data_IF_772062994646
#
_entry.id   IF_772062994646
#
_cell.length_a   1.000
_cell.length_b   1.000
_cell.length_c   1.000
_cell.angle_alpha   90.00
_cell.angle_beta   90.00
_cell.angle_gamma   90.00
#
_symmetry.space_group_name_H-M   'P 1'
#
loop_
_entity.id
_entity.type
_entity.pdbx_description
1 polymer ?
#
# COMPACT_ATOMS: atom_id res chain seq x y z
N UNK A 1 26.55 14.69 53.02
CA UNK A 1 26.13 14.58 51.74
C UNK A 1 26.24 15.15 50.66
N UNK A 2 27.42 15.01 50.50
CA UNK A 2 27.97 15.51 48.76
C UNK A 2 26.94 15.42 47.39
N UNK A 3 26.20 16.29 46.73
CA UNK A 3 25.17 15.62 45.69
C UNK A 3 26.68 15.87 44.74
N UNK A 4 26.67 14.57 44.48
CA UNK A 4 27.97 14.31 42.54
C UNK A 4 26.84 14.92 41.44
N UNK A 5 27.45 16.28 41.35
CA UNK A 5 27.38 17.23 39.91
C UNK A 5 27.64 16.17 38.81
N UNK A 6 26.80 15.91 37.94
CA UNK A 6 26.83 14.73 37.09
C UNK A 6 27.17 15.70 35.87
N UNK A 7 28.70 15.85 35.36
CA UNK A 7 29.07 16.78 34.19
C UNK A 7 28.15 16.99 33.26
N UNK A 8 27.73 18.20 32.83
CA UNK A 8 26.75 17.97 31.21
C UNK A 8 28.21 17.90 30.32
N UNK A 9 27.68 16.57 29.49
CA UNK A 9 28.24 15.97 28.08
C UNK A 9 27.98 16.38 27.39
N UNK A 10 28.87 17.28 26.35
CA UNK A 10 28.66 17.67 24.79
C UNK A 10 28.25 17.00 23.94
N UNK A 11 27.11 17.38 23.06
CA UNK A 11 26.64 16.41 22.12
C UNK A 11 28.13 16.22 21.02
N UNK A 12 27.93 15.02 20.44
CA UNK A 12 29.48 14.64 19.36
C UNK A 12 29.01 15.61 17.95
N UNK A 13 30.44 15.91 17.52
CA UNK A 13 30.30 16.99 16.69
C UNK A 13 29.56 16.00 15.59
N UNK A 14 28.29 16.03 15.01
CA UNK A 14 27.83 15.63 13.73
C UNK A 14 28.73 16.16 12.33
N UNK A 15 29.04 15.34 11.85
CA UNK A 15 29.99 15.76 10.95
C UNK A 15 28.84 15.95 9.64
N UNK A 16 29.06 16.92 8.40
CA UNK A 16 28.42 16.60 7.05
C UNK A 16 27.58 15.54 6.06
N UNK A 17 28.50 14.14 6.30
CA UNK A 17 28.29 13.35 5.77
C UNK A 17 27.23 12.12 6.94
N UNK A 18 27.59 12.41 8.11
CA UNK A 18 26.53 11.68 9.32
C UNK A 18 25.36 12.18 8.54
N UNK A 19 24.75 13.59 8.73
CA UNK A 19 23.74 14.34 9.04
C UNK A 19 23.46 13.89 7.08
N UNK A 20 23.87 13.74 6.11
CA UNK A 20 23.71 13.25 4.75
C UNK A 20 23.39 11.56 4.96
N UNK A 21 24.16 10.59 5.11
CA UNK A 21 23.50 9.47 5.47
C UNK A 21 22.48 9.07 6.30
N UNK A 22 22.51 9.96 7.47
CA UNK A 22 21.05 9.98 7.60
C UNK A 22 20.03 10.62 7.44
N UNK A 23 19.86 11.49 6.39
CA UNK A 23 18.35 12.14 5.34
C UNK A 23 18.46 10.89 4.31
N UNK A 24 19.50 10.19 3.94
CA UNK A 24 19.40 9.19 3.05
C UNK A 24 18.86 7.62 3.24
N UNK A 25 18.83 7.60 4.38
CA UNK A 25 18.19 6.56 5.51
C UNK A 25 16.61 6.91 5.46
N UNK A 26 16.35 7.79 6.05
CA UNK A 26 14.94 8.59 6.25
C UNK A 26 14.56 8.24 4.72
N UNK A 27 15.16 9.40 4.01
CA UNK A 27 14.30 9.42 2.31
C UNK A 27 13.79 7.62 1.70
N UNK A 28 14.69 6.88 2.18
CA UNK A 28 14.93 5.52 1.49
C UNK A 28 13.49 4.22 2.70
N UNK A 29 13.76 4.46 3.39
CA UNK A 29 12.21 4.66 4.49
C UNK A 29 10.88 5.06 4.28
N UNK A 30 10.86 6.37 3.83
CA UNK A 30 9.74 7.10 3.46
C UNK A 30 9.31 6.66 1.87
N UNK A 31 10.12 6.35 0.79
CA UNK A 31 9.84 5.80 -0.36
C UNK A 31 9.50 4.25 -0.42
N UNK A 32 10.39 3.48 0.14
CA UNK A 32 9.41 1.89 1.21
C UNK A 32 8.26 2.01 1.11
N UNK A 33 7.76 3.14 2.08
CA UNK A 33 6.55 3.18 2.75
C UNK A 33 5.62 3.75 1.84
N UNK A 34 5.89 4.42 1.08
CA UNK A 34 5.22 4.87 0.14
C UNK A 34 4.79 3.80 -1.32
N UNK A 35 5.50 3.05 -1.42
CA UNK A 35 5.65 1.91 -2.32
C UNK A 35 4.67 0.95 -1.89
N UNK A 36 5.03 0.30 -0.62
CA UNK A 36 4.29 -0.78 0.02
C UNK A 36 2.45 0.12 0.00
N UNK A 37 2.54 1.60 0.15
CA UNK A 37 0.71 2.04 0.31
C UNK A 37 0.15 1.97 -1.10
N UNK A 38 1.34 2.00 -2.31
CA UNK A 38 0.69 2.55 -3.41
C UNK A 38 0.20 0.52 -4.13
N UNK A 39 1.11 -0.27 -3.88
CA UNK A 39 0.99 -1.22 -4.23
C UNK A 39 -0.52 -1.55 -3.65
N UNK A 40 -0.66 -1.82 -2.12
CA UNK A 40 -1.99 -1.95 -1.91
C UNK A 40 -3.27 -1.50 -2.52
N UNK A 41 -3.03 -0.26 -2.64
CA UNK A 41 -3.92 0.64 -3.21
C UNK A 41 -4.17 -0.24 -4.89
N UNK A 42 -3.65 -0.48 -5.46
CA UNK A 42 -3.15 -1.02 -6.98
C UNK A 42 -3.90 -2.57 -7.09
N UNK A 43 -3.64 -3.30 -5.87
CA UNK A 43 -4.24 -4.49 -5.68
C UNK A 43 -5.76 -4.43 -5.29
N UNK A 44 -6.24 -3.34 -4.18
CA UNK A 44 -7.15 -3.55 -4.03
C UNK A 44 -8.45 -2.38 -5.65
N UNK A 45 -7.69 -1.62 -6.41
CA UNK A 45 -8.52 -1.04 -7.37
C UNK A 45 -8.31 -2.14 -8.19
N UNK A 46 -7.43 -2.96 -8.73
CA UNK A 46 -7.60 -3.86 -9.40
C UNK A 46 -8.48 -4.74 -9.22
N UNK A 47 -8.78 -5.59 -8.15
CA UNK A 47 -10.06 -5.99 -7.58
C UNK A 47 -11.42 -5.32 -7.37
N UNK A 48 -11.30 -4.00 -7.31
CA UNK A 48 -12.89 -3.71 -7.67
C UNK A 48 -12.77 -3.22 -9.00
N UNK A 49 -11.97 -3.27 -10.05
CA UNK A 49 -12.68 -3.06 -11.66
C UNK A 49 -12.83 -4.47 -11.90
N UNK A 50 -12.30 -5.66 -11.05
CA UNK A 50 -12.68 -6.87 -11.49
C UNK A 50 -14.38 -6.89 -11.36
N UNK A 51 -14.70 -6.49 -10.10
CA UNK A 51 -15.75 -6.68 -9.48
C UNK A 51 -16.74 -6.10 -10.49
N UNK A 52 -16.47 -4.87 -10.64
CA UNK A 52 -17.00 -4.36 -11.55
C UNK A 52 -17.26 -4.55 -13.00
N UNK A 53 -16.47 -5.21 -13.83
CA UNK A 53 -16.29 -5.98 -15.17
C UNK A 53 -17.00 -7.47 -14.69
N UNK A 54 -17.08 -8.07 -13.97
CA UNK A 54 -18.16 -8.99 -13.51
C UNK A 54 -18.93 -8.62 -13.25
N UNK A 55 -19.78 -7.37 -12.37
CA UNK A 55 -20.71 -7.31 -12.64
C UNK A 55 -21.81 -6.69 -13.95
N UNK A 56 -21.13 -5.68 -14.50
CA UNK A 56 -20.92 -5.39 -16.06
C UNK A 56 -21.77 -5.95 -16.89
N UNK A 57 -20.86 -7.68 -17.15
CA UNK A 57 -21.12 -8.67 -17.86
C UNK A 57 -22.34 -9.50 -17.56
N UNK A 58 -22.58 -9.62 -16.06
CA UNK A 58 -23.80 -10.29 -15.53
C UNK A 58 -24.90 -9.42 -15.97
N UNK A 59 -24.83 -8.00 -15.73
CA UNK A 59 -26.20 -7.17 -16.08
C UNK A 59 -26.33 -7.07 -17.43
N UNK A 60 -25.54 -7.53 -18.01
CA UNK A 60 -25.64 -7.73 -19.78
C UNK A 60 -26.73 -8.70 -20.39
N UNK A 61 -25.78 -9.50 -19.90
CA UNK A 61 -26.48 -11.19 -19.78
C UNK A 61 -27.97 -11.43 -19.50
N UNK A 62 -28.18 -10.78 -18.25
CA UNK A 62 -29.58 -10.89 -17.39
C UNK A 62 -30.48 -9.91 -18.49
N UNK A 63 -30.64 -9.01 -19.12
CA UNK A 63 -31.35 -8.44 -19.95
C UNK A 63 -31.64 -9.76 -21.04
N UNK A 64 -30.94 -10.57 -21.52
CA UNK A 64 -30.79 -11.49 -22.42
C UNK A 64 -31.02 -13.11 -22.25
N UNK A 65 -31.28 -13.35 -20.96
CA UNK A 65 -31.05 -14.60 -20.31
C UNK A 65 -31.79 -14.82 -19.06
N UNK A 66 -32.32 -16.29 -18.69
CA UNK A 66 -32.45 -15.95 -17.23
C UNK A 66 -31.74 -16.05 -16.05
N UNK A 67 -31.91 -15.95 -15.07
CA UNK A 67 -30.88 -15.32 -14.09
C UNK A 67 -30.03 -16.83 -13.86
N UNK A 68 -30.64 -17.94 -13.68
CA UNK A 68 -29.53 -19.01 -13.74
C UNK A 68 -28.76 -19.08 -14.75
N UNK A 69 -28.95 -19.17 -16.06
CA UNK A 69 -27.77 -18.84 -17.19
C UNK A 69 -26.60 -17.85 -17.22
N UNK A 70 -27.67 -16.65 -16.86
CA UNK A 70 -26.69 -15.45 -16.40
C UNK A 70 -25.49 -15.91 -15.40
N UNK A 71 -25.96 -16.63 -14.47
CA UNK A 71 -24.66 -16.62 -13.17
C UNK A 71 -24.10 -17.87 -13.95
N UNK A 72 -24.43 -19.30 -14.73
CA UNK A 72 -23.67 -20.07 -14.84
C UNK A 72 -22.16 -19.40 -16.36
N UNK A 73 -22.95 -18.33 -16.88
CA UNK A 73 -22.36 -17.83 -18.12
C UNK A 73 -20.72 -16.86 -17.63
N UNK A 74 -21.49 -16.24 -16.31
CA UNK A 74 -20.74 -15.58 -15.57
C UNK A 74 -19.62 -16.00 -14.80
N UNK A 75 -19.71 -17.27 -14.14
CA UNK A 75 -19.08 -18.49 -13.46
C UNK A 75 -18.43 -18.94 -14.36
N UNK A 76 -18.55 -19.52 -15.73
CA UNK A 76 -17.80 -20.02 -16.59
C UNK A 76 -16.64 -19.11 -17.55
N UNK A 77 -16.90 -17.57 -17.09
CA UNK A 77 -16.27 -16.93 -17.77
C UNK A 77 -15.12 -16.38 -16.85
N UNK A 78 -15.01 -16.73 -15.95
CA UNK A 78 -13.92 -16.41 -14.67
C UNK A 78 -13.53 -17.16 -13.70
N UNK A 79 -13.91 -18.67 -13.66
CA UNK A 79 -13.33 -19.70 -13.12
C UNK A 79 -11.74 -19.97 -13.87
#
# INVERSE_FOLDING_TARGET
MGKSQQSKRRKSKVSKGQTYNGRRRADRGRRARRRARTERRRREHRQFRFRVKVVRYYRKLRKQVSEKRAVELTLARWR
#
